data_IF_661599102216
#
_entry.id   IF_661599102216
#
_cell.length_a   1.000
_cell.length_b   1.000
_cell.length_c   1.000
_cell.angle_alpha   90.00
_cell.angle_beta   90.00
_cell.angle_gamma   90.00
#
_symmetry.space_group_name_H-M   'P 1'
#
loop_
_entity.id
_entity.type
_entity.pdbx_description
1 polymer ?
#
# COMPACT_ATOMS: atom_id res chain seq x y z
N UNK A 1 8.88 0.11 -1.60
CA UNK A 1 9.80 0.39 -0.68
C UNK A 1 9.13 -0.11 0.54
N UNK A 2 10.13 0.19 1.86
CA UNK A 2 9.86 -0.31 2.76
C UNK A 2 10.54 0.03 3.80
N UNK A 3 10.53 0.13 4.96
CA UNK A 3 11.49 0.70 6.34
C UNK A 3 12.38 -0.08 6.66
N UNK A 4 13.53 0.02 6.67
CA UNK A 4 14.50 -0.73 6.95
C UNK A 4 14.49 -1.23 8.81
N UNK A 5 13.48 -1.94 9.48
CA UNK A 5 12.87 -2.00 10.46
C UNK A 5 12.63 -3.34 10.88
N UNK A 6 13.13 -3.85 12.10
CA UNK A 6 13.22 -4.97 12.57
C UNK A 6 12.22 -5.50 13.45
N UNK A 7 11.22 -4.35 13.72
CA UNK A 7 10.27 -4.60 14.65
C UNK A 7 9.08 -4.37 13.84
N UNK A 8 7.71 -5.01 14.55
CA UNK A 8 6.08 -4.95 14.17
C UNK A 8 5.78 -3.45 14.32
N UNK A 9 5.40 -2.80 13.14
CA UNK A 9 5.05 -1.61 13.20
C UNK A 9 3.28 -1.39 13.52
N UNK A 10 2.82 -0.94 14.99
CA UNK A 10 1.63 -0.41 14.36
C UNK A 10 1.10 0.53 13.42
N UNK A 11 -0.12 0.22 12.75
CA UNK A 11 -0.53 0.94 11.27
C UNK A 11 -2.23 1.15 11.84
N UNK A 12 -2.09 2.82 11.35
CA UNK A 12 -3.80 3.00 11.88
C UNK A 12 -3.78 3.51 10.65
N UNK A 13 -5.63 3.19 10.16
CA UNK A 13 -5.70 3.87 8.58
C UNK A 13 -7.16 4.35 9.09
N UNK A 14 -6.89 6.07 8.74
CA UNK A 14 -8.27 6.17 9.62
C UNK A 14 -9.50 6.72 8.64
N UNK A 15 -8.96 6.41 7.31
CA UNK A 15 -9.83 5.98 6.22
C UNK A 15 -10.68 5.24 6.07
N UNK A 16 -10.32 4.08 6.49
CA UNK A 16 -11.23 2.82 6.69
C UNK A 16 -11.40 2.24 8.55
N UNK A 17 -10.68 3.02 9.20
CA UNK A 17 -10.58 2.15 10.48
C UNK A 17 -10.13 1.58 10.73
N UNK A 18 -9.08 0.91 10.02
CA UNK A 18 -8.18 -0.37 10.41
C UNK A 18 -7.03 0.08 11.26
N UNK A 19 -6.46 -1.20 12.36
CA UNK A 19 -5.74 -0.66 13.27
C UNK A 19 -4.99 -1.82 13.36
N UNK A 20 -3.94 -1.98 12.98
CA UNK A 20 -3.29 -3.61 13.16
C UNK A 20 -1.59 -3.74 13.07
N UNK A 21 -0.98 -4.54 13.37
CA UNK A 21 0.34 -4.29 13.55
C UNK A 21 0.98 -5.46 12.10
N UNK A 22 2.01 -4.33 11.61
CA UNK A 22 2.55 -4.78 10.04
C UNK A 22 3.98 -5.07 10.62
N UNK A 23 4.30 -6.14 9.83
CA UNK A 23 5.89 -6.05 9.74
C UNK A 23 6.01 -4.82 8.67
N UNK A 24 7.54 -4.55 9.10
CA UNK A 24 8.40 -3.09 8.22
C UNK A 24 8.10 -3.58 6.73
N UNK A 25 7.97 -4.68 5.95
CA UNK A 25 7.83 -4.99 4.65
C UNK A 25 6.59 -4.96 4.45
N UNK A 26 5.42 -5.48 5.03
CA UNK A 26 3.81 -4.66 4.58
C UNK A 26 3.19 -3.92 4.72
N UNK A 27 4.40 -2.94 5.94
CA UNK A 27 3.63 -1.53 6.29
C UNK A 27 4.57 -0.71 4.95
N UNK A 28 5.73 -1.09 4.25
CA UNK A 28 5.96 -0.77 2.93
C UNK A 28 4.92 -0.18 1.86
N UNK A 29 4.74 -2.15 1.63
CA UNK A 29 3.54 -2.43 0.46
C UNK A 29 2.36 -1.09 0.52
N UNK A 30 2.03 -1.18 1.99
CA UNK A 30 0.68 -0.27 2.47
C UNK A 30 1.12 0.89 2.20
N UNK A 31 1.50 1.49 2.50
CA UNK A 31 2.74 2.65 2.73
C UNK A 31 2.92 3.32 0.66
N UNK A 32 3.37 2.27 0.14
CA UNK A 32 3.84 2.55 -1.32
C UNK A 32 2.33 2.68 -1.97
N UNK A 33 1.12 1.58 -1.57
CA UNK A 33 -0.18 1.29 -2.29
C UNK A 33 -0.63 2.88 -1.71
N UNK A 34 -0.60 3.80 -1.02
CA UNK A 34 -1.46 4.73 -0.45
C UNK A 34 -0.94 5.86 -1.51
N UNK A 35 0.35 5.94 -1.46
CA UNK A 35 0.99 7.21 -2.54
C UNK A 35 0.76 6.80 -3.95
N UNK A 36 1.08 6.06 -3.89
CA UNK A 36 0.14 5.54 -5.82
C UNK A 36 -0.62 6.18 -5.95
N UNK A 37 -1.92 5.59 -4.88
CA UNK A 37 -3.34 6.09 -5.24
C UNK A 37 -3.16 7.42 -5.43
N UNK A 38 -2.80 8.16 -4.33
CA UNK A 38 -2.33 9.35 -4.21
C UNK A 38 -2.17 10.29 -5.86
N UNK A 39 -1.03 9.66 -6.15
CA UNK A 39 -0.54 10.32 -7.29
C UNK A 39 -0.87 10.22 -8.24
N UNK A 40 -1.81 8.91 -8.82
CA UNK A 40 -2.57 8.71 -9.83
C UNK A 40 -3.77 9.33 -9.81
N UNK A 41 -4.27 10.29 -8.61
CA UNK A 41 -5.56 10.91 -8.53
C UNK A 41 -5.10 12.43 -9.08
N UNK A 42 -3.86 12.77 -8.42
CA UNK A 42 -3.08 14.45 -8.87
C UNK A 42 -2.83 14.47 -10.21
N UNK A 43 -2.59 13.52 -10.68
CA UNK A 43 -1.73 12.91 -11.94
C UNK A 43 -2.87 12.72 -13.24
N UNK A 44 -4.18 12.85 -12.63
CA UNK A 44 -5.16 12.42 -13.32
C UNK A 44 -6.08 12.74 -14.79
N UNK A 45 -6.23 11.93 -16.28
CA UNK A 45 -6.14 12.15 -17.27
C UNK A 45 -4.95 12.91 -17.81
N UNK A 46 -3.64 11.83 -17.44
CA UNK A 46 -2.38 12.36 -18.29
C UNK A 46 -2.31 10.49 -18.59
N UNK A 47 -0.77 10.07 -19.35
CA UNK A 47 -0.53 9.12 -19.79
C UNK A 47 0.56 9.05 -18.32
N UNK A 48 0.91 9.67 -18.19
CA UNK A 48 1.41 9.56 -16.32
C UNK A 48 1.03 8.85 -15.37
N UNK A 49 -0.57 9.71 -15.16
CA UNK A 49 -1.59 9.47 -14.41
C UNK A 49 -1.95 7.80 -14.55
N UNK A 50 -2.00 7.15 -16.05
CA UNK A 50 -2.28 6.00 -16.32
C UNK A 50 -1.26 4.52 -15.71
N UNK A 51 0.08 4.93 -16.04
CA UNK A 51 1.23 4.28 -15.33
C UNK A 51 1.16 4.41 -13.80
N UNK A 52 1.00 5.49 -13.43
CA UNK A 52 1.04 4.65 -12.36
C UNK A 52 -0.70 3.98 -11.19
N UNK A 53 -1.69 4.51 -12.01
CA UNK A 53 -2.90 2.97 -11.98
C UNK A 53 -1.88 1.79 -12.19
N UNK A 54 -1.08 1.40 -13.41
CA UNK A 54 -0.80 0.25 -13.18
C UNK A 54 0.64 0.22 -12.52
N UNK A 55 1.17 0.65 -12.13
CA UNK A 55 1.96 -0.01 -11.16
C UNK A 55 1.25 -0.18 -9.65
N UNK A 56 0.07 0.55 -9.14
CA UNK A 56 -0.78 0.50 -8.36
C UNK A 56 -1.41 -1.09 -7.91
N UNK A 57 -1.88 -1.07 -9.39
CA UNK A 57 -2.52 -2.69 -9.79
C UNK A 57 -1.81 -3.34 -9.39
N UNK A 58 -0.25 -3.62 -10.24
CA UNK A 58 1.08 -4.56 -10.28
C UNK A 58 1.42 -4.38 -8.58
N UNK A 59 1.54 -3.32 -7.97
CA UNK A 59 1.73 -3.81 -6.51
C UNK A 59 0.94 -4.52 -5.22
N UNK A 60 -0.60 -4.29 -5.76
CA UNK A 60 -1.67 -4.91 -5.43
C UNK A 60 -1.64 -6.27 -5.47
N UNK A 61 -1.42 -6.44 -6.88
CA UNK A 61 -1.44 -8.38 -7.55
C UNK A 61 -0.39 -8.97 -6.72
N UNK A 62 1.14 -8.26 -6.76
CA UNK A 62 2.17 -8.56 -5.42
C UNK A 62 1.74 -9.13 -4.16
N UNK A 63 1.26 -8.43 -3.54
CA UNK A 63 0.98 -8.02 -2.39
C UNK A 63 0.35 -9.58 -1.67
N UNK A 64 -0.63 -9.98 -2.99
CA UNK A 64 -1.33 -11.36 -3.00
C UNK A 64 -0.70 -12.64 -2.23
N UNK A 65 1.08 -12.52 -2.88
CA UNK A 65 1.72 -13.36 -2.15
C UNK A 65 2.48 -13.29 -1.16
N UNK A 66 1.96 -12.23 -0.21
CA UNK A 66 3.06 -12.00 1.16
C UNK A 66 2.22 -12.69 2.15
N UNK A 67 3.23 -13.27 2.99
CA UNK A 67 2.50 -13.90 4.32
C UNK A 67 1.49 -13.45 5.20
N UNK A 68 1.55 -11.76 5.01
CA UNK A 68 0.53 -11.06 5.64
C UNK A 68 -0.65 -10.00 4.53
N UNK A 69 -0.51 -11.12 3.63
CA UNK A 69 -1.83 -10.13 2.53
C UNK A 69 -3.23 -9.65 3.21
N UNK A 70 -3.85 -11.14 3.65
CA UNK A 70 -5.08 -10.51 4.39
C UNK A 70 -4.99 -8.96 5.53
N UNK A 71 -3.99 -9.16 6.46
CA UNK A 71 -3.77 -7.72 6.69
C UNK A 71 -3.38 -6.42 5.94
N UNK A 72 -2.86 -6.80 4.64
CA UNK A 72 -2.69 -5.53 3.97
C UNK A 72 -3.86 -4.88 3.09
N UNK A 73 -4.39 -5.92 2.65
CA UNK A 73 -5.60 -5.76 1.89
C UNK A 73 -6.53 -4.80 3.21
N UNK A 74 -6.87 -5.57 4.23
CA UNK A 74 -7.55 -4.39 4.65
C UNK A 74 -7.14 -3.23 5.62
N UNK A 75 -6.31 -2.95 5.57
CA UNK A 75 -5.45 -1.74 5.45
C UNK A 75 -5.61 -1.10 4.06
N UNK A 76 -5.83 -1.59 2.96
CA UNK A 76 -6.14 -0.31 1.63
C UNK A 76 -7.69 -0.71 1.16
N UNK A 77 -8.40 -1.31 2.32
CA UNK A 77 -9.64 -0.97 1.86
C UNK A 77 -10.79 0.03 1.78
#
# INVERSE_FOLDING_TARGET
MAPDLADRLEIEVDGNGFRGELSADAAGIVATLFALGQLAAEAADTDAGDALIDRYHFLRGFAASHAEAAAIYRAID
#
